data_IF_658860891872
#
_entry.id   IF_658860891872
#
_cell.length_a   1.000
_cell.length_b   1.000
_cell.length_c   1.000
_cell.angle_alpha   90.00
_cell.angle_beta   90.00
_cell.angle_gamma   90.00
#
_symmetry.space_group_name_H-M   'P 1'
#
loop_
_entity.id
_entity.type
_entity.pdbx_description
1 polymer ?
#
# COMPACT_ATOMS: atom_id res chain seq x y z
N UNK A 1 -6.88 8.35 8.05
CA UNK A 1 -6.25 7.61 9.02
C UNK A 1 -6.86 6.32 8.32
N UNK A 2 -6.24 5.82 7.19
CA UNK A 2 -6.29 4.49 6.26
C UNK A 2 -6.78 3.52 6.76
N UNK A 3 -8.01 2.41 5.78
CA UNK A 3 -8.62 1.52 5.83
C UNK A 3 -7.55 0.49 6.79
N UNK A 4 -7.01 -0.20 7.73
CA UNK A 4 -6.66 -1.06 7.72
C UNK A 4 -5.90 -2.17 6.94
N UNK A 5 -7.44 -2.86 6.07
CA UNK A 5 -7.30 -3.95 5.25
C UNK A 5 -7.15 -3.34 4.27
N UNK A 6 -7.21 -2.16 3.66
CA UNK A 6 -6.40 -1.90 2.36
C UNK A 6 -5.66 -1.46 2.61
N UNK A 7 -4.87 -1.05 3.45
CA UNK A 7 -3.07 -1.47 4.29
C UNK A 7 -2.69 -2.92 3.90
N UNK A 8 -2.77 -3.68 4.58
CA UNK A 8 -2.97 -4.97 4.99
C UNK A 8 -2.24 -5.33 3.17
N UNK A 9 -3.33 -5.23 2.51
CA UNK A 9 -3.19 -5.40 0.87
C UNK A 9 -2.19 -4.82 0.41
N UNK A 10 -1.66 -3.92 0.74
CA UNK A 10 -0.64 -2.64 -0.25
C UNK A 10 0.80 -3.41 0.26
N UNK A 11 0.79 -3.50 1.65
CA UNK A 11 2.11 -3.35 2.75
C UNK A 11 2.59 -4.04 2.24
N UNK A 12 2.89 -5.69 2.03
CA UNK A 12 4.25 -6.53 1.04
C UNK A 12 4.88 -5.71 -0.42
N UNK A 13 3.91 -4.80 -1.12
CA UNK A 13 4.47 -4.20 -1.99
C UNK A 13 5.15 -3.00 -1.78
N UNK A 14 4.91 -2.68 -0.61
CA UNK A 14 4.89 -1.35 -0.39
C UNK A 14 6.72 -1.42 0.52
N UNK A 15 7.14 -2.48 1.42
CA UNK A 15 7.55 -2.79 1.82
C UNK A 15 8.91 -3.06 1.24
N UNK A 16 8.82 -4.14 -0.10
CA UNK A 16 9.67 -4.50 -1.27
C UNK A 16 10.16 -3.09 -1.97
N UNK A 17 9.19 -1.98 -1.95
CA UNK A 17 9.87 -0.90 -2.55
C UNK A 17 10.92 -0.36 -1.72
N UNK A 18 10.25 0.16 -0.78
CA UNK A 18 11.33 0.45 0.31
C UNK A 18 12.94 0.02 0.29
N UNK A 19 12.98 -1.40 0.14
CA UNK A 19 14.05 -2.31 0.52
C UNK A 19 14.41 -2.06 -0.78
N UNK A 20 14.05 -2.03 -1.86
CA UNK A 20 14.81 -1.57 -3.00
C UNK A 20 15.93 -0.61 -3.27
N UNK A 21 15.11 0.98 -2.74
CA UNK A 21 16.09 1.45 -2.89
C UNK A 21 17.57 1.53 -1.69
N UNK A 22 16.75 1.14 -0.78
CA UNK A 22 18.12 0.34 -0.22
C UNK A 22 17.64 -0.60 1.06
N UNK A 23 18.64 -1.68 0.89
CA UNK A 23 18.50 -2.32 2.66
C UNK A 23 18.69 -1.94 3.55
N UNK A 24 17.37 -2.37 4.59
CA UNK A 24 17.35 -2.03 5.82
C UNK A 24 17.39 -2.81 6.99
N UNK A 25 17.27 -2.51 7.77
CA UNK A 25 17.10 -3.29 9.46
C UNK A 25 15.13 -2.99 9.57
N UNK A 26 14.57 -3.93 10.61
CA UNK A 26 13.43 -3.78 10.79
C UNK A 26 12.77 -2.10 11.02
N UNK A 27 13.63 -2.07 12.19
CA UNK A 27 13.08 -0.33 12.93
C UNK A 27 13.34 0.51 11.75
N UNK A 28 14.30 0.99 10.90
CA UNK A 28 14.54 1.83 10.26
C UNK A 28 13.70 1.63 8.85
N UNK A 29 13.10 0.56 8.11
CA UNK A 29 12.04 -0.13 8.16
C UNK A 29 10.91 0.46 8.02
N UNK A 30 10.82 0.27 9.48
CA UNK A 30 9.32 1.25 9.89
C UNK A 30 10.01 2.81 10.21
N UNK A 31 10.37 3.81 10.22
CA UNK A 31 10.66 4.27 10.03
C UNK A 31 10.46 5.38 8.46
N UNK A 32 10.94 4.81 7.66
CA UNK A 32 11.14 4.76 6.47
C UNK A 32 9.48 4.76 5.75
N UNK A 33 8.73 3.66 6.23
CA UNK A 33 7.67 3.74 5.91
C UNK A 33 6.72 5.17 6.60
N UNK A 34 6.97 5.42 7.32
CA UNK A 34 6.38 6.46 8.30
C UNK A 34 6.92 7.73 7.80
N UNK A 35 8.13 8.29 7.61
CA UNK A 35 8.07 9.16 6.85
C UNK A 35 7.62 9.39 5.33
N UNK A 36 7.35 8.34 4.76
CA UNK A 36 6.74 8.27 3.45
C UNK A 36 5.17 8.69 3.35
N UNK A 37 4.91 8.79 4.44
CA UNK A 37 3.34 8.85 5.24
C UNK A 37 2.67 8.19 5.77
N UNK A 38 3.17 6.96 6.16
CA UNK A 38 2.28 5.73 6.47
C UNK A 38 2.83 5.80 8.04
N UNK A 39 1.77 6.69 8.43
CA UNK A 39 2.41 7.34 10.48
C UNK A 39 1.69 6.22 11.50
N UNK A 40 1.01 5.29 11.26
CA UNK A 40 0.64 4.68 11.73
C UNK A 40 1.48 3.21 11.97
N UNK A 41 2.22 2.88 11.02
CA UNK A 41 2.99 2.06 10.97
C UNK A 41 3.75 1.68 12.08
N UNK A 42 3.84 0.08 12.61
CA UNK A 42 4.30 -0.13 13.93
C UNK A 42 5.65 -1.69 13.56
N UNK A 43 6.44 -1.83 14.70
CA UNK A 43 7.13 -2.85 14.31
C UNK A 43 6.50 -4.07 14.52
N UNK A 44 4.68 -4.22 15.07
CA UNK A 44 3.71 -5.45 15.24
C UNK A 44 2.60 -5.28 14.03
N UNK A 45 3.26 -4.74 12.83
CA UNK A 45 2.60 -4.29 11.52
C UNK A 45 3.53 -5.06 10.86
N UNK A 46 4.80 -4.54 10.31
CA UNK A 46 5.70 -4.64 9.33
C UNK A 46 6.36 -5.89 9.86
N UNK A 47 7.05 -6.41 11.24
CA UNK A 47 8.00 -7.71 11.22
C UNK A 47 6.53 -8.55 10.55
N UNK A 48 5.54 -8.97 11.12
CA UNK A 48 5.14 -10.58 10.38
C UNK A 48 5.13 -10.25 8.54
N UNK A 49 5.20 -8.88 8.03
CA UNK A 49 4.95 -8.92 6.12
C UNK A 49 6.81 -9.25 6.34
N UNK A 50 7.98 -8.60 6.78
CA UNK A 50 8.56 -9.01 6.38
C UNK A 50 9.11 -10.63 6.65
N UNK A 51 8.85 -11.28 7.87
CA UNK A 51 8.51 -12.63 7.82
C UNK A 51 7.79 -13.37 6.89
N UNK A 52 6.93 -13.05 6.36
CA UNK A 52 5.98 -13.55 5.24
C UNK A 52 7.16 -13.71 3.94
N UNK A 53 7.99 -12.37 3.29
CA UNK A 53 8.32 -12.68 2.62
C UNK A 53 9.37 -12.63 2.43
N UNK A 54 10.42 -13.07 3.71
CA UNK A 54 11.33 -14.05 3.55
C UNK A 54 11.37 -15.56 3.57
N UNK A 55 9.86 -15.58 3.67
CA UNK A 55 9.88 -17.33 4.23
C UNK A 55 9.21 -17.40 2.69
N UNK A 56 8.50 -16.62 2.14
CA UNK A 56 8.15 -16.88 0.61
C UNK A 56 9.42 -16.90 -0.43
N UNK A 57 10.20 -16.53 -0.16
CA UNK A 57 11.80 -16.11 -0.88
C UNK A 57 12.41 -14.61 -1.34
N UNK A 58 10.64 -13.70 -1.19
CA UNK A 58 11.07 -12.85 -1.53
C UNK A 58 11.77 -11.34 -0.81
N UNK A 59 12.41 -11.34 0.14
CA UNK A 59 13.36 -11.20 0.82
C UNK A 59 14.74 -12.18 1.48
N UNK A 60 15.78 -11.72 1.77
CA UNK A 60 17.01 -12.54 1.85
C UNK A 60 17.31 -11.46 3.18
N UNK A 61 17.94 -12.42 3.90
CA UNK A 61 18.61 -11.07 5.43
C UNK A 61 20.13 -11.63 5.84
N UNK A 62 20.56 -11.07 6.51
CA UNK A 62 22.45 -11.48 6.82
C UNK A 62 22.22 -10.30 8.33
N UNK A 63 22.83 -11.00 9.45
CA UNK A 63 23.15 -10.67 10.50
C UNK A 63 24.10 -9.75 10.37
N UNK A 64 24.51 -8.45 10.81
CA UNK A 64 25.58 -7.14 11.06
C UNK A 64 25.76 -7.24 12.08
N UNK A 65 26.93 -7.20 12.38
CA UNK A 65 27.53 -6.84 13.72
C UNK A 65 27.41 -5.13 14.16
N UNK A 66 26.81 -4.81 15.17
CA UNK A 66 26.54 -3.74 15.33
C UNK A 66 27.76 -3.11 15.81
N UNK A 67 27.77 -1.68 15.39
CA UNK A 67 29.30 -1.24 16.69
C UNK A 67 29.30 -1.18 17.97
N UNK A 68 27.81 -0.90 18.20
CA UNK A 68 27.24 -0.77 19.67
C UNK A 68 26.11 -1.62 19.47
N UNK A 69 26.32 -3.11 20.57
CA UNK A 69 24.72 -3.29 20.87
C UNK A 69 24.43 -4.45 20.00
N UNK A 70 23.22 -5.20 20.38
CA UNK A 70 22.96 -6.39 19.57
C UNK A 70 23.13 -6.32 17.99
N UNK A 71 23.54 -7.62 17.19
CA UNK A 71 23.54 -7.33 15.48
C UNK A 71 22.38 -7.65 15.37
N UNK A 72 22.29 -6.68 13.65
CA UNK A 72 20.84 -6.23 13.21
C UNK A 72 21.04 -7.14 12.08
N UNK A 73 19.44 -7.71 11.84
CA UNK A 73 18.99 -8.20 10.99
C UNK A 73 18.67 -6.81 9.40
N UNK A 74 19.40 -7.35 8.44
CA UNK A 74 19.41 -6.44 7.37
C UNK A 74 18.94 -6.95 6.49
N UNK A 75 17.77 -6.72 5.58
CA UNK A 75 17.12 -7.34 4.54
C UNK A 75 17.09 -6.54 3.05
N UNK A 76 17.40 -7.40 2.02
CA UNK A 76 17.61 -6.95 0.78
C UNK A 76 16.54 -7.76 0.50
N UNK A 77 15.93 -7.36 -0.99
CA UNK A 77 15.37 -7.82 -1.79
C UNK A 77 15.87 -8.97 -2.25
N UNK A 78 15.42 -9.93 -3.14
CA UNK A 78 15.94 -11.32 -4.12
C UNK A 78 15.46 -10.89 -5.28
N UNK A 79 15.92 -11.73 -6.88
CA UNK A 79 15.62 -11.49 -7.41
C UNK A 79 13.84 -11.42 -7.75
N UNK A 80 13.63 -12.70 -7.20
CA UNK A 80 12.36 -13.27 -6.87
C UNK A 80 10.89 -12.26 -6.24
N UNK A 81 11.89 -11.23 -5.25
CA UNK A 81 11.45 -10.38 -4.64
C UNK A 81 11.05 -8.91 -5.61
N UNK A 82 12.06 -8.94 -6.23
CA UNK A 82 11.86 -7.53 -7.11
C UNK A 82 11.19 -7.79 -8.73
N UNK A 83 11.08 -9.13 -9.18
CA UNK A 83 10.03 -9.56 -9.59
C UNK A 83 8.50 -9.90 -9.39
N UNK A 84 8.53 -10.21 -7.94
CA UNK A 84 6.96 -9.83 -7.63
C UNK A 84 7.04 -8.04 -7.07
N UNK A 85 7.73 -7.61 -6.74
CA UNK A 85 7.68 -6.02 -7.05
C UNK A 85 7.01 -5.46 -8.36
N UNK A 86 7.76 -5.51 -9.15
CA UNK A 86 7.42 -5.13 -10.62
C UNK A 86 5.95 -5.81 -11.36
N UNK A 87 5.42 -7.24 -10.99
CA UNK A 87 4.12 -7.21 -10.80
C UNK A 87 3.00 -6.61 -10.19
N UNK A 88 3.08 -6.67 -8.45
CA UNK A 88 2.56 -5.77 -7.73
C UNK A 88 2.41 -4.33 -8.67
N UNK A 89 3.34 -3.79 -8.61
CA UNK A 89 3.17 -2.46 -9.05
C UNK A 89 2.13 -2.18 -10.38
N UNK A 90 2.23 -3.35 -11.45
CA UNK A 90 1.04 -3.45 -12.84
C UNK A 90 0.21 -3.45 -12.38
N UNK A 91 -0.16 -4.44 -11.34
CA UNK A 91 -1.56 -4.96 -10.66
C UNK A 91 -2.22 -3.61 -10.20
N UNK A 92 -1.62 -3.38 -9.35
CA UNK A 92 -1.82 -2.23 -8.21
C UNK A 92 -2.24 -0.39 -9.46
N UNK A 93 -1.18 -0.66 -10.55
CA UNK A 93 -1.71 1.06 -11.43
C UNK A 93 -3.03 0.40 -12.02
N UNK A 94 -2.93 -1.00 -12.33
CA UNK A 94 -4.44 -1.14 -12.79
C UNK A 94 -5.59 -1.19 -12.00
N UNK A 95 -5.50 -1.44 -10.74
CA UNK A 95 -6.66 -1.81 -9.46
C UNK A 95 -6.94 -0.23 -9.45
N UNK A 96 -6.34 0.62 -9.43
CA UNK A 96 -6.31 2.40 -8.72
C UNK A 96 -7.20 2.77 -9.38
N UNK A 97 -6.32 2.60 -11.03
CA UNK A 97 -7.30 3.55 -12.15
C UNK A 97 -8.70 2.78 -12.29
N UNK A 98 -8.95 1.89 -12.31
CA UNK A 98 -10.38 1.09 -12.43
C UNK A 98 -11.27 1.20 -11.53
N UNK A 99 -10.61 1.38 -10.13
CA UNK A 99 -11.69 2.22 -8.98
C UNK A 99 -11.70 3.21 -9.12
N UNK A 100 -10.66 4.25 -8.77
CA UNK A 100 -11.02 5.79 -8.91
C UNK A 100 -11.58 5.98 -10.60
N UNK A 101 -11.63 5.65 -11.66
CA UNK A 101 -12.62 5.75 -12.53
C UNK A 101 -14.36 5.24 -12.47
N UNK A 102 -14.31 4.00 -11.38
CA UNK A 102 -15.83 3.50 -10.90
C UNK A 102 -16.59 4.51 -9.54
N UNK A 103 -15.18 4.90 -8.95
CA UNK A 103 -15.98 6.04 -7.35
C UNK A 103 -16.15 7.26 -8.11
N UNK A 104 -15.53 8.25 -9.15
CA UNK A 104 -15.87 9.06 -9.73
C UNK A 104 -17.12 9.11 -10.36
N UNK A 105 -17.67 7.85 -11.38
CA UNK A 105 -18.75 7.76 -11.90
C UNK A 105 -19.80 7.97 -11.12
N UNK A 106 -19.53 7.51 -9.86
CA UNK A 106 -21.09 7.22 -8.62
C UNK A 106 -20.94 8.69 -8.15
N UNK A 107 -19.94 9.29 -7.63
CA UNK A 107 -20.13 10.54 -7.02
C UNK A 107 -20.28 11.69 -7.93
N UNK A 108 -20.91 11.45 -9.38
CA UNK A 108 -21.70 12.40 -10.38
C UNK A 108 -23.19 12.29 -10.48
N UNK A 109 -23.97 11.63 -9.51
CA UNK A 109 -24.73 11.20 -9.92
C UNK A 109 -25.87 11.54 -9.00
N UNK A 110 -25.58 12.83 -8.12
CA UNK A 110 -26.87 13.35 -7.37
C UNK A 110 -26.94 14.95 -8.19
N UNK A 111 -27.67 14.88 -9.23
CA UNK A 111 -28.25 15.88 -9.78
C UNK A 111 -29.39 15.23 -10.76
N UNK A 112 -30.60 14.50 -9.95
CA UNK A 112 -32.10 14.95 -10.18
C UNK A 112 -32.53 15.88 -10.09
N UNK A 113 -32.32 16.95 -11.40
CA UNK A 113 -33.39 17.53 -11.55
C UNK A 113 -34.33 17.03 -12.19
N UNK A 114 -35.28 17.16 -11.31
CA UNK A 114 -36.71 16.23 -11.25
C UNK A 114 -37.46 17.22 -12.52
N UNK A 115 -38.31 16.99 -13.71
CA UNK A 115 -38.36 18.21 -14.54
C UNK A 115 -39.63 18.19 -13.94
N UNK A 116 -39.88 19.62 -13.17
CA UNK A 116 -40.95 20.04 -13.51
C UNK A 116 -41.79 20.52 -14.29
N UNK A 117 -42.58 19.20 -14.23
CA UNK A 117 -43.96 19.33 -15.52
C UNK A 117 -44.50 20.70 -14.36
N UNK A 118 -44.90 21.98 -15.69
CA UNK A 118 -45.87 23.07 -15.31
C UNK A 118 -46.81 22.56 -15.30
N UNK A 119 -48.00 22.63 -13.88
CA UNK A 119 -49.32 21.82 -14.22
C UNK A 119 -49.91 23.24 -14.99
N UNK A 120 -50.27 22.61 -15.97
CA UNK A 120 -50.91 23.20 -17.04
C UNK A 120 -52.58 23.98 -16.31
N UNK A 121 -52.69 25.24 -16.14
CA UNK A 121 -53.70 26.16 -16.18
C UNK A 121 -54.70 25.27 -17.27
N UNK A 122 -56.16 25.70 -17.19
CA UNK A 122 -57.01 25.34 -18.63
C UNK A 122 -57.81 24.20 -18.47
N UNK A 123 -58.85 23.54 -17.42
CA UNK A 123 -60.26 23.59 -18.43
C UNK A 123 -61.03 23.05 -16.80
N UNK A 124 -61.44 24.01 -16.85
CA UNK A 124 -63.35 24.44 -16.68
C UNK A 124 -63.53 25.72 -15.99
#
# INVERSE_FOLDING_TARGET
MSDPQLLKGVLPMLVLAVLTERESYGYELVTRLQDAGLDDMSAGTVYPVLNRLERDGLVASRLVASSAGPARKYYVPTPDGTAELARATQAWATLSRTAATLLARAGTGTGTDLPTTPRAEEAS
#
